data_IF_910113677882
#
_entry.id   IF_910113677882
#
_cell.length_a   1.000
_cell.length_b   1.000
_cell.length_c   1.000
_cell.angle_alpha   90.00
_cell.angle_beta   90.00
_cell.angle_gamma   90.00
#
_symmetry.space_group_name_H-M   'P 1'
#
loop_
_entity.id
_entity.type
_entity.pdbx_description
1 polymer ?
#
# COMPACT_ATOMS: atom_id res chain seq x y z
N UNK A 1 -28.79 -12.61 -25.13
CA UNK A 1 -27.27 -13.16 -23.69
C UNK A 1 -28.09 -13.76 -22.74
N UNK A 2 -26.74 -14.90 -22.73
CA UNK A 2 -26.94 -15.98 -21.75
C UNK A 2 -27.12 -14.92 -20.12
N UNK A 3 -27.29 -14.66 -19.65
CA UNK A 3 -26.88 -14.37 -17.88
C UNK A 3 -26.63 -15.55 -17.54
N UNK A 4 -25.05 -15.22 -16.55
CA UNK A 4 -24.71 -16.34 -15.33
C UNK A 4 -24.05 -15.27 -14.67
N UNK A 5 -25.02 -15.63 -13.20
CA UNK A 5 -24.87 -15.60 -12.17
C UNK A 5 -23.85 -16.35 -11.39
N UNK A 6 -22.70 -15.67 -10.78
CA UNK A 6 -21.41 -16.49 -9.74
C UNK A 6 -21.88 -16.36 -8.29
N UNK A 7 -22.44 -16.95 -7.50
CA UNK A 7 -22.26 -16.34 -5.87
C UNK A 7 -21.22 -16.15 -5.35
N UNK A 8 -20.88 -14.82 -4.64
CA UNK A 8 -19.73 -14.57 -3.68
C UNK A 8 -19.50 -16.22 -2.98
N UNK A 9 -17.94 -16.67 -2.84
CA UNK A 9 -17.55 -17.90 -2.12
C UNK A 9 -17.80 -16.99 -0.48
N UNK A 10 -17.24 -16.45 -0.32
CA UNK A 10 -17.10 -15.56 0.81
C UNK A 10 -18.60 -14.09 1.42
N UNK A 11 -18.28 -13.79 2.59
CA UNK A 11 -19.83 -12.55 2.51
C UNK A 11 -18.78 -11.89 2.19
N UNK A 12 -19.18 -10.65 1.93
CA UNK A 12 -18.81 -8.99 1.80
C UNK A 12 -18.19 -9.03 3.56
N UNK A 13 -16.61 -8.37 3.50
CA UNK A 13 -16.79 -7.96 4.85
C UNK A 13 -17.44 -6.77 5.47
N UNK A 14 -18.08 -7.13 6.73
CA UNK A 14 -18.88 -6.28 7.66
C UNK A 14 -18.11 -5.79 8.38
N UNK A 15 -16.53 -6.16 9.21
CA UNK A 15 -15.69 -5.69 10.11
C UNK A 15 -14.47 -5.71 9.75
N UNK A 16 -13.33 -5.58 10.17
CA UNK A 16 -11.78 -5.00 10.00
C UNK A 16 -11.74 -4.23 8.70
N UNK A 17 -10.12 -3.93 8.43
CA UNK A 17 -9.49 -3.39 7.91
C UNK A 17 -8.06 -4.35 6.99
N UNK A 18 -7.44 -3.58 5.74
CA UNK A 18 -6.55 -3.99 5.35
C UNK A 18 -5.29 -4.33 6.56
N UNK A 19 -5.12 -3.03 7.30
CA UNK A 19 -4.10 -3.20 8.38
C UNK A 19 -4.02 -4.79 9.12
N UNK A 20 -5.17 -5.05 9.74
CA UNK A 20 -5.62 -6.34 9.83
C UNK A 20 -4.61 -7.64 9.66
N UNK A 21 -4.59 -7.75 8.11
CA UNK A 21 -3.82 -8.65 7.35
C UNK A 21 -2.43 -8.63 7.89
N UNK A 22 -1.79 -7.86 8.67
CA UNK A 22 -0.67 -7.91 8.92
C UNK A 22 -0.12 -7.79 10.32
N UNK A 23 -1.35 -7.16 10.83
CA UNK A 23 -1.17 -6.72 12.82
C UNK A 23 -1.46 -8.26 13.40
N UNK A 24 -2.92 -9.31 12.85
CA UNK A 24 -2.93 -10.06 13.60
C UNK A 24 -1.78 -11.15 13.30
N UNK A 25 -1.32 -11.65 11.79
CA UNK A 25 -0.10 -12.41 11.59
C UNK A 25 0.92 -12.06 12.45
N UNK A 26 1.36 -10.24 12.71
CA UNK A 26 2.60 -10.21 13.30
C UNK A 26 2.25 -10.76 15.01
N UNK A 27 0.92 -10.72 15.69
CA UNK A 27 0.50 -10.65 16.76
C UNK A 27 0.76 -12.71 17.05
N UNK A 28 -0.08 -13.91 15.85
CA UNK A 28 -0.40 -14.89 16.31
C UNK A 28 1.15 -15.83 15.99
N UNK A 29 1.44 -14.77 15.04
CA UNK A 29 2.60 -15.91 13.89
C UNK A 29 3.71 -14.51 14.00
N UNK A 30 4.67 -14.57 14.66
CA UNK A 30 5.53 -13.17 14.48
C UNK A 30 6.54 -13.84 14.42
N UNK A 31 7.37 -14.58 14.01
CA UNK A 31 8.26 -15.36 13.52
C UNK A 31 8.03 -16.25 12.31
N UNK A 32 6.75 -15.71 11.61
CA UNK A 32 6.38 -16.29 10.30
C UNK A 32 6.74 -15.20 9.39
N UNK A 33 7.68 -15.83 8.27
CA UNK A 33 8.14 -15.31 7.36
C UNK A 33 7.46 -15.51 6.13
N UNK A 34 6.65 -13.81 5.81
CA UNK A 34 6.06 -13.41 5.18
C UNK A 34 6.35 -12.64 4.42
N UNK A 35 7.42 -11.61 3.72
CA UNK A 35 7.90 -11.19 2.57
C UNK A 35 9.62 -11.71 2.86
N UNK A 36 10.10 -11.52 1.65
CA UNK A 36 11.68 -11.79 1.06
C UNK A 36 11.62 -10.36 0.20
N UNK A 37 12.55 -10.00 1.05
CA UNK A 37 13.36 -8.83 -0.02
C UNK A 37 14.47 -8.77 -0.99
N UNK A 38 15.15 -8.18 -1.99
CA UNK A 38 15.80 -8.35 -2.56
C UNK A 38 17.19 -8.01 -1.60
N UNK A 39 18.24 -9.07 -1.18
CA UNK A 39 19.85 -8.78 -0.73
C UNK A 39 20.99 -9.35 -1.83
N UNK A 40 21.73 -8.53 -2.31
CA UNK A 40 22.44 -9.12 -3.63
C UNK A 40 21.92 -9.72 -4.49
N UNK A 41 22.89 -10.91 -4.47
CA UNK A 41 21.95 -12.01 -5.68
C UNK A 41 20.70 -12.59 -4.63
N UNK A 42 20.48 -12.63 -3.79
CA UNK A 42 19.46 -13.52 -2.68
C UNK A 42 18.44 -12.61 -2.71
N UNK A 43 17.57 -13.17 -1.46
CA UNK A 43 16.77 -12.92 -0.93
C UNK A 43 16.82 -13.12 0.63
N UNK A 44 16.38 -11.66 1.50
CA UNK A 44 16.25 -11.80 2.55
C UNK A 44 15.09 -12.26 3.45
N UNK A 45 14.46 -13.31 4.16
CA UNK A 45 13.81 -13.39 4.64
C UNK A 45 13.14 -12.02 5.69
N UNK A 46 11.63 -11.71 5.34
CA UNK A 46 11.44 -10.75 6.88
C UNK A 46 10.15 -11.48 7.63
N UNK A 47 10.01 -11.61 8.96
CA UNK A 47 9.27 -12.10 9.52
C UNK A 47 7.39 -11.25 9.31
N UNK A 48 6.86 -11.51 10.18
CA UNK A 48 5.47 -10.85 10.33
C UNK A 48 5.86 -9.81 11.26
N UNK A 49 6.52 -9.95 12.64
CA UNK A 49 6.87 -9.15 13.66
C UNK A 49 7.71 -7.89 13.15
N UNK A 50 8.67 -8.26 12.46
CA UNK A 50 9.65 -7.17 12.00
C UNK A 50 8.91 -6.50 10.51
N UNK A 51 8.40 -7.16 9.70
CA UNK A 51 7.59 -6.25 8.79
C UNK A 51 6.59 -5.11 9.69
N UNK A 52 5.77 -5.80 10.41
CA UNK A 52 4.79 -4.63 10.75
C UNK A 52 5.38 -3.18 12.14
N UNK A 53 6.83 -3.91 12.80
CA UNK A 53 7.51 -2.89 13.05
C UNK A 53 8.22 -2.16 12.47
N UNK A 54 8.35 -2.11 10.90
CA UNK A 54 8.65 -1.39 9.99
C UNK A 54 7.74 -0.31 9.63
N UNK A 55 6.75 -1.06 9.25
CA UNK A 55 5.46 -0.30 8.98
C UNK A 55 5.36 1.11 10.06
N UNK A 56 5.04 -0.12 11.32
CA UNK A 56 4.62 0.95 12.41
C UNK A 56 5.49 2.20 12.91
N UNK A 57 6.90 1.87 12.56
CA UNK A 57 7.78 3.50 12.69
C UNK A 57 7.90 4.14 11.15
N UNK A 58 7.43 3.37 10.12
CA UNK A 58 7.45 4.77 8.71
C UNK A 58 5.83 5.25 9.22
N UNK A 59 5.05 4.94 9.38
CA UNK A 59 3.58 5.09 10.00
C UNK A 59 3.87 6.51 10.92
N UNK A 60 4.81 6.30 12.29
CA UNK A 60 4.25 7.35 13.14
C UNK A 60 5.33 8.31 12.32
N UNK A 61 5.99 8.61 11.62
CA UNK A 61 6.82 9.52 10.77
C UNK A 61 6.19 10.24 9.71
N UNK A 62 4.93 9.26 9.16
CA UNK A 62 3.54 9.90 8.74
C UNK A 62 3.07 10.92 9.77
N UNK A 63 2.88 10.94 10.43
CA UNK A 63 2.46 11.25 11.99
C UNK A 63 3.12 12.16 12.11
N UNK A 64 4.29 12.44 12.48
CA UNK A 64 4.72 13.34 12.94
C UNK A 64 5.17 14.32 12.11
N UNK A 65 4.94 14.38 10.78
CA UNK A 65 4.98 15.51 9.51
C UNK A 65 3.91 15.70 9.06
N UNK A 66 2.60 15.49 9.62
CA UNK A 66 1.28 16.30 9.90
C UNK A 66 0.43 15.64 9.54
N UNK A 67 0.57 14.36 9.00
CA UNK A 67 -0.39 13.48 8.11
C UNK A 67 -1.39 13.11 8.65
N UNK A 68 -2.70 13.58 8.40
CA UNK A 68 -3.95 13.41 9.55
C UNK A 68 -4.83 11.95 8.98
N UNK A 69 -5.51 11.89 9.44
CA UNK A 69 -6.73 10.69 8.98
C UNK A 69 -7.39 11.40 8.08
N UNK A 70 -7.40 10.32 6.97
CA UNK A 70 -8.17 10.59 6.01
C UNK A 70 -7.39 11.42 4.88
N UNK A 71 -5.91 12.03 5.29
CA UNK A 71 -5.04 12.40 4.08
C UNK A 71 -4.29 11.28 2.71
N UNK A 72 -4.45 12.51 1.65
CA UNK A 72 -3.88 11.11 1.11
C UNK A 72 -2.40 11.03 0.87
N UNK A 73 -1.89 10.38 0.30
CA UNK A 73 -0.25 10.46 0.46
C UNK A 73 -0.09 9.77 -1.21
N UNK A 74 0.64 10.27 -1.89
CA UNK A 74 1.14 9.64 -3.12
C UNK A 74 2.41 8.56 -2.92
N UNK A 75 2.71 7.65 -3.64
CA UNK A 75 3.41 6.99 -4.58
C UNK A 75 3.84 6.74 -5.37
N UNK A 76 5.20 7.28 -5.90
CA UNK A 76 5.54 7.56 -7.50
C UNK A 76 6.89 6.35 -7.55
N UNK A 77 6.55 5.38 -7.65
CA UNK A 77 8.06 4.32 -7.33
C UNK A 77 7.72 3.00 -8.04
N UNK A 78 8.64 2.50 -8.75
CA UNK A 78 8.71 0.71 -9.08
C UNK A 78 8.01 0.55 -8.00
N UNK A 79 7.63 -1.06 -8.42
CA UNK A 79 7.38 -2.29 -7.51
C UNK A 79 8.46 -2.63 -6.57
N UNK A 80 8.64 -2.38 -5.31
CA UNK A 80 9.72 -2.21 -4.56
C UNK A 80 9.40 -3.13 -3.13
N UNK A 81 10.27 -3.49 -2.59
CA UNK A 81 10.18 -3.48 -0.91
C UNK A 81 9.48 -2.63 -0.32
N UNK A 82 10.35 -1.36 -0.47
CA UNK A 82 9.81 -0.13 -0.01
C UNK A 82 8.47 0.41 0.02
N UNK A 83 7.93 0.31 -1.27
CA UNK A 83 6.72 0.74 -1.98
C UNK A 83 5.60 -0.03 -0.57
N UNK A 84 5.61 -1.28 -0.92
CA UNK A 84 4.83 -2.38 0.19
C UNK A 84 4.64 -1.76 1.65
N UNK A 85 6.32 -1.63 1.87
CA UNK A 85 6.26 -1.12 3.63
C UNK A 85 5.28 0.52 3.49
N UNK A 86 5.68 1.05 2.53
CA UNK A 86 4.76 2.88 2.42
C UNK A 86 3.41 2.78 1.85
N UNK A 87 2.99 1.12 1.56
CA UNK A 87 1.64 1.74 1.28
C UNK A 87 0.98 0.87 2.61
N UNK A 88 1.30 -0.13 3.14
CA UNK A 88 0.71 -0.21 4.67
C UNK A 88 1.20 0.49 5.63
N UNK A 89 2.60 1.22 5.53
CA UNK A 89 2.63 2.75 7.09
C UNK A 89 1.41 3.42 6.41
N UNK A 90 0.79 4.07 5.29
CA UNK A 90 -0.19 4.78 4.96
C UNK A 90 -1.54 4.64 5.69
N UNK A 91 -2.15 3.23 5.61
CA UNK A 91 -2.97 2.92 6.61
C UNK A 91 -2.85 2.86 7.83
N UNK A 92 -1.49 2.74 8.60
CA UNK A 92 -1.68 2.46 9.96
C UNK A 92 -1.47 3.91 10.70
N UNK A 93 -1.34 4.85 9.62
CA UNK A 93 -1.81 6.21 10.23
C UNK A 93 -2.66 6.54 9.92
N UNK A 94 -3.59 5.58 9.44
CA UNK A 94 -4.89 6.11 9.12
C UNK A 94 -5.23 7.09 7.45
N UNK A 95 -4.04 7.30 6.57
CA UNK A 95 -4.32 7.89 5.29
C UNK A 95 -4.56 6.92 4.45
N UNK A 96 -4.25 7.82 3.22
CA UNK A 96 -4.96 6.87 1.89
C UNK A 96 -3.91 6.97 1.01
N UNK A 97 -2.99 5.81 0.32
CA UNK A 97 -2.15 6.00 -0.69
C UNK A 97 -2.73 6.27 -1.78
N UNK A 98 -2.35 6.99 -2.63
CA UNK A 98 -2.47 7.44 -4.10
C UNK A 98 -1.36 6.83 -4.70
N UNK A 99 -1.59 5.77 -5.28
CA UNK A 99 -0.34 5.17 -6.32
C UNK A 99 0.22 5.99 -7.61
N UNK A 100 0.74 6.70 -7.69
CA UNK A 100 1.16 7.18 -9.29
C UNK A 100 2.14 6.46 -9.80
N UNK A 101 2.18 6.14 -11.17
CA UNK A 101 3.43 5.21 -12.35
C UNK A 101 4.65 6.13 -12.16
N UNK A 102 5.62 5.74 -11.89
CA UNK A 102 6.78 6.31 -11.97
C UNK A 102 7.28 7.15 -13.65
N UNK A 103 6.47 6.24 -14.36
CA UNK A 103 6.59 6.95 -16.17
C UNK A 103 5.94 7.89 -16.45
N UNK A 104 4.65 8.35 -15.04
CA UNK A 104 3.89 9.76 -15.14
C UNK A 104 4.73 11.09 -15.73
N UNK A 105 3.73 11.62 -16.22
CA UNK A 105 4.55 12.76 -16.73
C UNK A 105 4.47 14.21 -16.27
N UNK A 106 4.78 15.06 -15.72
CA UNK A 106 5.01 16.25 -14.98
C UNK A 106 2.73 16.98 -14.95
N UNK A 107 2.82 16.61 -15.63
CA UNK A 107 1.21 17.54 -15.93
C UNK A 107 0.34 16.46 -15.12
N UNK A 108 0.39 15.04 -15.82
CA UNK A 108 0.04 13.83 -14.91
C UNK A 108 -0.07 13.87 -13.69
N UNK A 109 0.87 14.00 -12.87
CA UNK A 109 1.34 14.32 -11.69
C UNK A 109 1.04 15.34 -11.05
N UNK A 110 0.70 16.13 -11.47
CA UNK A 110 0.15 17.68 -11.11
C UNK A 110 -1.61 17.79 -10.90
N UNK A 111 -1.71 17.12 -11.84
CA UNK A 111 -3.44 16.22 -12.38
C UNK A 111 -3.85 15.53 -10.57
N UNK A 112 -3.02 14.32 -10.71
CA UNK A 112 -3.56 13.63 -9.75
C UNK A 112 -3.06 14.56 -8.09
N UNK A 113 -2.36 15.05 -8.09
CA UNK A 113 -1.93 15.77 -6.76
C UNK A 113 -2.73 16.45 -6.31
N UNK A 114 -3.35 17.46 -7.53
CA UNK A 114 -4.16 18.31 -6.94
C UNK A 114 -5.61 17.53 -7.32
N UNK A 115 -6.07 16.83 -7.91
CA UNK A 115 -7.33 16.38 -7.81
C UNK A 115 -7.47 15.16 -6.73
N UNK A 116 -6.67 14.60 -6.32
CA UNK A 116 -6.79 13.71 -4.79
C UNK A 116 -6.45 14.85 -3.88
N UNK A 117 -5.87 16.15 -3.47
CA UNK A 117 -5.53 16.94 -2.66
C UNK A 117 -4.40 15.96 -1.78
N UNK A 118 -3.81 15.60 -2.61
CA UNK A 118 -2.43 14.81 -1.46
C UNK A 118 -1.89 15.70 -1.11
N UNK A 119 -1.53 15.36 0.31
CA UNK A 119 -0.60 16.51 1.50
C UNK A 119 0.88 15.95 1.38
N UNK A 120 1.44 15.08 0.62
CA UNK A 120 2.77 14.73 0.35
C UNK A 120 2.89 13.69 -0.98
N UNK A 121 3.96 12.94 -1.08
CA UNK A 121 4.52 12.82 -2.18
C UNK A 121 5.68 11.92 -2.23
N UNK A 122 5.99 10.65 -1.99
CA UNK A 122 6.79 9.79 -2.10
C UNK A 122 7.16 9.43 -3.34
N UNK A 123 8.55 9.67 -3.67
CA UNK A 123 9.29 9.32 -5.25
C UNK A 123 10.21 8.35 -4.70
N UNK A 124 10.91 8.01 -5.71
CA UNK A 124 11.33 6.76 -5.56
C UNK A 124 13.43 7.57 -6.04
N UNK A 125 12.81 8.22 -6.74
CA UNK A 125 14.68 8.67 -7.34
C UNK A 125 14.71 10.43 -7.22
N UNK A 126 15.89 10.83 -7.20
CA UNK A 126 16.12 11.94 -7.21
C UNK A 126 15.70 12.78 -8.39
N UNK A 127 15.53 12.35 -9.76
CA UNK A 127 15.06 12.48 -10.98
C UNK A 127 13.58 12.93 -10.98
N UNK A 128 13.10 11.89 -10.02
CA UNK A 128 11.38 11.89 -10.02
C UNK A 128 11.05 13.07 -9.15
N UNK A 129 11.89 13.18 -7.83
CA UNK A 129 11.80 14.63 -6.92
C UNK A 129 12.07 15.30 -8.02
N UNK A 130 12.67 15.78 -8.92
CA UNK A 130 13.44 17.18 -9.14
C UNK A 130 11.96 16.94 -10.36
N UNK A 131 11.24 16.04 -10.82
CA UNK A 131 10.29 15.84 -12.32
C UNK A 131 9.23 16.72 -11.29
N UNK A 132 8.44 15.87 -10.23
CA UNK A 132 7.81 16.85 -9.33
C UNK A 132 7.71 17.97 -8.77
N UNK A 133 8.98 18.74 -8.46
CA UNK A 133 8.94 19.89 -7.52
C UNK A 133 8.25 21.20 -8.07
N UNK A 134 8.27 21.25 -9.63
CA UNK A 134 7.75 22.13 -10.10
C UNK A 134 6.02 22.34 -10.26
N UNK A 135 5.83 20.88 -9.88
CA UNK A 135 4.13 20.84 -10.63
C UNK A 135 3.77 20.70 -8.62
N UNK A 136 4.08 20.77 -7.65
CA UNK A 136 3.87 20.42 -6.34
C UNK A 136 2.42 21.38 -6.26
N UNK A 137 1.04 20.94 -5.90
CA UNK A 137 0.01 21.83 -5.69
C UNK A 137 0.16 22.34 -4.25
N UNK A 138 -0.23 23.76 -3.85
CA UNK A 138 -0.14 23.76 -2.54
C UNK A 138 -0.68 22.78 -1.00
N UNK A 139 -1.37 22.15 -1.36
CA UNK A 139 -1.84 21.06 -0.41
C UNK A 139 -0.42 20.41 -0.10
N UNK A 140 0.14 20.00 -1.29
CA UNK A 140 1.27 18.64 -1.11
C UNK A 140 2.60 19.10 -0.79
N UNK A 141 2.65 19.51 0.67
CA UNK A 141 3.67 19.95 1.48
C UNK A 141 5.04 19.30 1.63
N UNK A 142 4.88 18.21 1.28
CA UNK A 142 6.33 17.06 1.92
C UNK A 142 6.22 16.24 0.30
N UNK A 143 7.68 16.23 -0.01
CA UNK A 143 8.44 15.21 -0.97
C UNK A 143 9.32 14.34 0.54
N UNK A 144 9.10 13.44 0.06
CA UNK A 144 10.41 12.39 0.66
C UNK A 144 10.95 11.41 -0.29
N UNK A 145 12.14 10.84 -0.28
CA UNK A 145 12.68 9.82 -1.69
C UNK A 145 13.24 8.69 -1.52
N UNK A 146 12.63 7.66 -1.50
CA UNK A 146 13.00 6.16 -1.32
C UNK A 146 14.57 5.97 -1.61
N UNK A 147 15.38 6.45 -2.58
CA UNK A 147 16.87 6.47 -2.71
C UNK A 147 17.67 7.36 -1.64
N UNK A 148 17.27 8.55 -1.33
CA UNK A 148 17.86 9.44 0.56
C UNK A 148 17.35 8.49 1.70
N UNK A 149 16.74 7.03 1.62
CA UNK A 149 16.36 6.74 2.72
C UNK A 149 15.03 7.17 3.57
N UNK A 150 14.16 7.56 2.82
CA UNK A 150 12.49 8.27 3.43
C UNK A 150 12.43 7.07 4.42
N UNK A 151 12.17 5.77 4.17
CA UNK A 151 11.92 5.42 5.37
C UNK A 151 12.66 5.20 6.81
N UNK A 152 14.36 5.70 6.74
CA UNK A 152 14.71 5.52 7.51
C UNK A 152 14.42 7.03 8.23
N UNK A 153 14.19 7.90 7.26
CA UNK A 153 14.11 9.77 8.03
C UNK A 153 13.01 9.91 8.55
N UNK A 154 11.50 9.26 8.32
CA UNK A 154 10.28 8.98 8.87
C UNK A 154 10.18 8.29 9.85
N UNK A 155 11.10 7.17 10.14
CA UNK A 155 11.21 6.17 11.26
C UNK A 155 12.04 6.82 12.34
N UNK A 156 12.93 7.62 11.87
CA UNK A 156 13.48 9.12 12.70
C UNK A 156 12.41 9.43 13.53
N UNK A 157 11.74 10.18 12.84
CA UNK A 157 11.41 11.71 13.00
C UNK A 157 9.84 11.24 13.78
N UNK A 158 9.45 10.03 13.40
CA UNK A 158 7.89 9.53 14.19
C UNK A 158 8.96 8.91 15.99
N UNK A 159 9.48 8.64 16.36
CA UNK A 159 10.10 8.39 17.42
C UNK A 159 9.26 8.66 18.61
N UNK A 160 8.76 9.55 18.60
CA UNK A 160 8.22 10.74 19.71
C UNK A 160 6.87 10.15 19.31
N UNK A 161 6.00 9.59 18.62
CA UNK A 161 4.89 9.30 18.17
C UNK A 161 4.47 7.72 18.85
N UNK A 162 3.40 7.88 20.11
CA UNK A 162 3.19 6.53 20.63
C UNK A 162 2.50 5.55 19.83
N UNK A 163 2.98 4.15 20.31
CA UNK A 163 2.14 2.90 19.72
C UNK A 163 0.21 3.19 19.44
N UNK A 164 -0.04 3.77 20.78
CA UNK A 164 -1.60 4.26 20.94
C UNK A 164 -1.73 4.86 19.73
N UNK A 165 -1.35 5.88 19.86
CA UNK A 165 -1.91 6.74 18.54
C UNK A 165 -1.41 5.76 17.01
N UNK A 166 -0.94 5.00 17.11
CA UNK A 166 -1.47 4.69 15.45
C UNK A 166 -2.57 3.40 15.88
N UNK A 167 -2.47 3.01 16.50
CA UNK A 167 -3.53 1.69 17.41
C UNK A 167 -4.96 2.37 17.12
N UNK A 168 -5.14 3.89 17.67
CA UNK A 168 -5.88 4.54 17.29
C UNK A 168 -6.60 4.95 16.28
N UNK A 169 -5.72 4.76 15.22
CA UNK A 169 -5.78 5.41 14.06
C UNK A 169 -6.53 4.10 12.90
N UNK A 170 -5.61 3.61 13.48
CA UNK A 170 -5.99 1.91 12.69
C UNK A 170 -7.75 1.52 12.64
N UNK A 171 -7.85 1.91 14.15
CA UNK A 171 -8.88 1.52 14.94
C UNK A 171 -10.65 2.44 14.30
N UNK A 172 -10.33 3.30 13.67
CA UNK A 172 -10.90 3.95 12.93
C UNK A 172 -11.23 3.45 11.50
N UNK A 173 -10.58 2.92 10.93
CA UNK A 173 -10.42 2.52 9.50
C UNK A 173 -11.53 0.93 9.62
N UNK A 174 -12.30 1.17 8.87
CA UNK A 174 -13.90 0.48 9.03
C UNK A 174 -13.72 0.03 7.20
N UNK A 175 -14.83 -1.16 7.07
CA UNK A 175 -14.74 -1.89 5.27
C UNK A 175 -15.01 -0.88 4.64
N UNK A 176 -15.88 0.28 4.66
CA UNK A 176 -16.25 1.49 3.86
C UNK A 176 -15.33 2.49 3.90
N UNK A 177 -14.28 2.57 4.95
CA UNK A 177 -13.03 3.58 4.63
C UNK A 177 -12.50 3.29 3.22
N UNK A 178 -11.97 4.50 2.78
CA UNK A 178 -11.51 4.45 1.27
C UNK A 178 -10.18 3.86 1.62
N UNK A 179 -9.87 3.17 0.76
CA UNK A 179 -8.36 2.48 0.95
C UNK A 179 -7.04 3.21 -0.04
N UNK A 180 -7.57 3.71 -0.99
CA UNK A 180 -6.95 3.99 -2.34
C UNK A 180 -7.85 4.99 -3.24
N UNK A 181 -6.88 5.76 -4.09
CA UNK A 181 -7.59 5.79 -4.93
C UNK A 181 -6.30 6.15 -6.59
N UNK A 182 -7.74 5.08 -7.38
CA UNK A 182 -6.30 4.69 -8.38
C UNK A 182 -6.56 5.81 -9.57
N UNK A 183 -6.30 5.91 -10.36
CA UNK A 183 -6.15 7.16 -11.32
C UNK A 183 -5.87 5.93 -12.56
N UNK A 184 -7.32 6.11 -13.51
CA UNK A 184 -7.25 5.80 -14.78
C UNK A 184 -7.62 6.48 -15.72
N UNK A 185 -6.62 6.14 -16.86
CA UNK A 185 -7.11 7.16 -18.23
C UNK A 185 -8.30 6.87 -18.46
N UNK A 186 -9.40 7.65 -18.21
CA UNK A 186 -10.76 7.91 -18.74
C UNK A 186 -10.65 7.81 -20.45
N UNK A 187 -11.90 7.41 -21.02
CA UNK A 187 -12.20 7.87 -22.27
C UNK A 187 -12.30 9.20 -22.73
N UNK A 188 -12.25 10.45 -21.87
CA UNK A 188 -13.20 11.47 -22.06
C UNK A 188 -12.18 12.48 -21.24
N UNK A 189 -10.54 12.42 -21.49
CA UNK A 189 -9.47 13.43 -20.84
C UNK A 189 -8.86 13.18 -19.86
N UNK A 190 -8.75 13.99 -18.99
CA UNK A 190 -7.93 13.49 -17.62
C UNK A 190 -8.48 11.83 -16.87
N UNK A 191 -7.12 11.69 -16.14
CA UNK A 191 -7.34 10.50 -15.38
C UNK A 191 -8.59 11.00 -14.50
N UNK A 192 -9.22 9.44 -13.80
CA UNK A 192 -10.30 9.73 -12.78
C UNK A 192 -9.60 9.12 -11.95
N UNK A 193 -10.07 9.35 -10.62
CA UNK A 193 -9.68 8.65 -9.45
C UNK A 193 -10.37 7.74 -8.99
N UNK A 194 -10.75 6.17 -9.22
CA UNK A 194 -11.50 5.20 -8.79
C UNK A 194 -10.98 5.28 -7.53
N UNK A 195 -12.07 5.06 -6.49
CA UNK A 195 -12.53 5.27 -5.10
C UNK A 195 -12.24 3.41 -4.77
N UNK A 196 -11.47 3.29 -4.32
CA UNK A 196 -11.93 1.79 -3.59
C UNK A 196 -11.35 1.73 -2.10
N UNK A 197 -12.44 0.86 -1.10
CA UNK A 197 -12.42 0.99 -0.08
C UNK A 197 -11.52 -0.71 0.59
N UNK A 198 -11.50 0.03 1.90
CA UNK A 198 -10.31 -1.77 2.87
C UNK A 198 -11.53 -2.74 2.65
N UNK A 199 -12.96 -2.84 2.19
CA UNK A 199 -14.04 -3.72 1.76
C UNK A 199 -13.98 -4.24 0.78
N UNK A 200 -13.46 -3.57 -0.45
CA UNK A 200 -13.38 -4.18 -1.43
C UNK A 200 -12.57 -4.78 -1.58
N UNK A 201 -11.18 -4.82 -1.18
CA UNK A 201 -10.00 -5.32 -1.37
C UNK A 201 -10.22 -6.82 -0.97
N UNK A 202 -10.75 -6.67 0.96
CA UNK A 202 -10.73 -7.41 1.72
C UNK A 202 -11.86 -9.26 0.61
N UNK A 203 -13.02 -8.60 0.22
CA UNK A 203 -13.84 -8.93 -0.11
C UNK A 203 -13.49 -10.00 -1.65
N UNK A 204 -13.36 -8.81 -2.21
CA UNK A 204 -12.37 -9.86 -3.86
C UNK A 204 -11.32 -10.49 -3.30
N UNK A 205 -10.23 -9.89 -2.35
CA UNK A 205 -9.22 -10.86 -2.00
C UNK A 205 -9.75 -12.30 -1.51
N UNK A 206 -10.00 -12.46 -0.73
CA UNK A 206 -10.90 -13.25 0.04
C UNK A 206 -11.86 -14.44 -1.00
N UNK A 207 -12.48 -13.69 -1.69
CA UNK A 207 -13.13 -14.50 -3.05
C UNK A 207 -12.01 -15.37 -3.59
N UNK A 208 -10.83 -14.52 -4.19
CA UNK A 208 -9.97 -14.96 -5.82
C UNK A 208 -9.03 -16.16 -4.75
N UNK A 209 -9.14 -16.01 -3.47
CA UNK A 209 -8.47 -16.85 -2.51
C UNK A 209 -8.89 -18.23 -2.14
N UNK A 210 -9.78 -18.13 -2.02
CA UNK A 210 -11.12 -19.30 -1.68
C UNK A 210 -11.56 -20.05 -3.02
N UNK A 211 -11.89 -19.35 -4.13
CA UNK A 211 -11.97 -19.75 -5.65
C UNK A 211 -10.77 -20.46 -6.08
N UNK A 212 -9.77 -20.22 -5.76
CA UNK A 212 -8.69 -20.73 -6.53
C UNK A 212 -7.58 -21.38 -5.16
N UNK A 213 -7.89 -22.32 -4.22
CA UNK A 213 -7.52 -22.45 -2.80
C UNK A 213 -6.33 -23.76 -3.15
N UNK A 214 -6.30 -24.31 -4.13
CA UNK A 214 -5.22 -25.30 -4.49
C UNK A 214 -4.06 -24.42 -4.99
N UNK A 215 -4.48 -23.84 -5.55
CA UNK A 215 -3.17 -22.50 -6.14
C UNK A 215 -2.80 -21.50 -4.14
N UNK A 216 -3.60 -21.17 -3.83
CA UNK A 216 -3.42 -19.98 -3.10
C UNK A 216 -3.46 -20.64 -1.58
N UNK A 217 -3.84 -21.67 -1.00
CA UNK A 217 -3.65 -22.32 0.28
C UNK A 217 -2.53 -23.25 0.33
N UNK A 218 -1.85 -23.39 -0.33
CA UNK A 218 -0.82 -24.45 -0.84
C UNK A 218 0.21 -24.37 0.49
N UNK A 219 0.48 -25.03 1.29
CA UNK A 219 1.71 -25.05 2.67
C UNK A 219 2.67 -24.79 1.97
N UNK A 220 3.37 -23.52 2.69
CA UNK A 220 4.77 -23.52 1.81
C UNK A 220 4.82 -22.29 0.50
N UNK A 221 3.99 -22.19 0.58
CA UNK A 221 3.38 -21.36 -1.16
C UNK A 221 4.47 -19.66 -0.76
N UNK A 222 5.01 -19.64 -2.26
CA UNK A 222 5.55 -18.46 -2.42
C UNK A 222 4.94 -17.89 -3.75
N UNK A 223 4.81 -16.13 -3.63
CA UNK A 223 4.36 -15.60 -5.23
C UNK A 223 5.71 -14.63 -5.51
N UNK A 224 5.70 -14.42 -6.56
CA UNK A 224 6.68 -13.45 -6.79
C UNK A 224 6.29 -12.20 -7.38
N UNK A 225 6.12 -10.88 -6.72
CA UNK A 225 5.49 -9.73 -6.78
C UNK A 225 6.40 -8.78 -7.96
N UNK A 226 6.16 -9.23 -9.06
CA UNK A 226 6.51 -8.24 -10.10
C UNK A 226 6.12 -7.18 -11.03
N UNK A 227 4.49 -7.47 -10.68
CA UNK A 227 3.64 -6.51 -11.65
C UNK A 227 3.52 -5.05 -10.67
N UNK A 228 3.61 -4.04 -11.32
CA UNK A 228 2.75 -2.78 -11.26
C UNK A 228 2.05 -2.46 -10.12
N UNK A 229 2.87 -2.03 -8.64
CA UNK A 229 1.72 -2.62 -7.34
C UNK A 229 0.93 -0.87 -7.66
N UNK A 230 1.43 0.00 -8.43
CA UNK A 230 0.33 1.36 -8.54
C UNK A 230 -0.56 0.94 -9.80
N UNK A 231 -0.72 -0.13 -10.06
CA UNK A 231 -1.91 -0.90 -11.08
C UNK A 231 -3.03 -1.64 -10.12
N UNK A 232 -4.23 -1.68 -9.85
CA UNK A 232 -5.09 -2.26 -9.18
C UNK A 232 -4.72 -3.72 -9.10
N UNK A 233 -4.51 -4.39 -9.94
CA UNK A 233 -3.88 -5.93 -10.48
C UNK A 233 -2.90 -6.03 -9.51
N UNK A 234 -1.92 -5.56 -9.60
CA UNK A 234 -0.41 -5.57 -8.60
C UNK A 234 -0.85 -5.30 -7.33
N UNK A 235 -1.56 -4.89 -7.13
CA UNK A 235 -2.00 -4.74 -5.40
C UNK A 235 -3.16 -6.01 -5.19
N UNK A 236 -3.78 -6.02 -6.23
CA UNK A 236 -4.89 -7.16 -5.52
C UNK A 236 -3.61 -8.98 -5.48
N UNK A 237 -2.87 -8.68 -6.25
CA UNK A 237 -1.85 -9.63 -5.81
C UNK A 237 -0.85 -9.68 -4.84
N UNK A 238 -0.51 -8.42 -4.48
CA UNK A 238 -0.09 -8.41 -3.03
C UNK A 238 -1.03 -8.85 -1.94
N UNK A 239 -1.94 -8.38 -2.18
CA UNK A 239 -3.18 -8.09 -0.85
C UNK A 239 -3.14 -9.61 -0.65
N UNK A 240 -3.81 -10.57 -1.75
CA UNK A 240 -4.13 -11.33 -1.46
C UNK A 240 -3.06 -12.78 -1.50
N UNK A 241 -2.28 -12.44 -1.65
CA UNK A 241 -0.80 -13.47 -1.21
C UNK A 241 -0.38 -13.19 0.53
N UNK A 242 -0.86 -11.86 0.66
CA UNK A 242 -1.32 -11.81 2.44
C UNK A 242 -2.02 -12.24 2.81
N UNK A 243 -2.98 -12.25 2.28
CA UNK A 243 -4.89 -12.95 2.89
C UNK A 243 -4.00 -14.31 2.65
N UNK A 244 -3.76 -14.69 1.48
CA UNK A 244 -3.40 -16.27 1.67
C UNK A 244 -2.40 -16.90 2.45
N UNK A 245 -1.47 -15.85 3.28
CA UNK A 245 -0.22 -16.44 3.82
C UNK A 245 0.57 -16.93 2.77
N UNK A 246 0.59 -16.58 1.93
CA UNK A 246 2.13 -17.11 0.73
C UNK A 246 3.16 -15.97 1.58
N UNK A 247 4.30 -16.81 1.11
CA UNK A 247 5.76 -15.89 0.89
C UNK A 247 5.79 -14.81 -0.09
N UNK A 248 5.77 -13.75 -0.09
CA UNK A 248 5.70 -12.90 -1.09
C UNK A 248 6.89 -12.35 -1.25
N UNK A 249 7.54 -12.39 -2.90
CA UNK A 249 8.73 -12.29 -2.83
C UNK A 249 8.88 -11.21 -4.14
N UNK A 250 9.54 -9.67 -3.62
CA UNK A 250 9.34 -8.50 -4.39
C UNK A 250 10.58 -8.62 -5.59
N UNK A 251 10.24 -8.47 -6.93
CA UNK A 251 11.13 -8.46 -7.93
C UNK A 251 11.25 -7.03 -8.03
N UNK A 252 12.48 -6.42 -8.11
CA UNK A 252 12.48 -4.88 -8.72
C UNK A 252 12.80 -5.10 -10.25
N UNK A 253 11.97 -4.70 -10.79
CA UNK A 253 11.90 -4.73 -12.34
C UNK A 253 12.34 -3.20 -13.12
#
# INVERSE_FOLDING_TARGET
MNEITIPALIPAAVAGNLTNLISERAHFEPERVIVSRPLGDGWQPVTAKAYEEEIKAVAKGLVANGVSFGDRVAIMAKTRYEWTVLDFAIWYAGAVPVPIYETSSAEQVEWILTDSSAVGIIVETPALAELVQPVLPSSCKKVWNITYNALATLTHEGKDISDDEIAKRREKLKPETLATLIYTSGTTGKPKGVQLTHGNFLSECGNVVNGASDLFLKPGGSTLLFLPVAHVFGRMVQIGSITAGLIWRIAVI
#
